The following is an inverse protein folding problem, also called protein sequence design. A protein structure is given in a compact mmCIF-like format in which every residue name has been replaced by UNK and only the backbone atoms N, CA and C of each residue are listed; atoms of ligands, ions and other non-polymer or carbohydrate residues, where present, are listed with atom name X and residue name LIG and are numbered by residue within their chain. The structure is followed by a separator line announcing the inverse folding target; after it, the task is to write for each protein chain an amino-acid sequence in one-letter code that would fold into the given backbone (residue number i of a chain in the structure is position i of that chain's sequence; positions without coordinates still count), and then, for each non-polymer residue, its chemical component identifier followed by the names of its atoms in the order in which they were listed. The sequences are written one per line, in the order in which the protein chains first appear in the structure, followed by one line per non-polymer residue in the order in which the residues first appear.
data_IF_500359642730
#
_entry.id   IF_500359642730
#
_cell.length_a   1.000
_cell.length_b   1.000
_cell.length_c   1.000
_cell.angle_alpha   90.00
_cell.angle_beta   90.00
_cell.angle_gamma   90.00
#
_symmetry.space_group_name_H-M   'P 1'
#
loop_
_entity.id
_entity.type
_entity.pdbx_description
1 polymer ?
#
# COMPACT_ATOMS: atom_id res chain seq x y z
N UNK A 1 23.62 18.85 -25.89
CA UNK A 1 21.53 19.50 -25.86
C UNK A 1 21.16 18.48 -24.71
N UNK A 2 21.65 18.36 -23.36
CA UNK A 2 21.56 17.40 -22.00
C UNK A 2 19.86 17.51 -21.67
N UNK A 3 19.77 16.70 -21.41
CA UNK A 3 18.06 16.26 -21.10
C UNK A 3 18.51 16.92 -19.74
N UNK A 4 17.59 18.07 -18.94
CA UNK A 4 17.86 17.88 -17.78
C UNK A 4 17.12 16.58 -17.30
N UNK A 5 17.61 16.31 -16.17
CA UNK A 5 16.99 15.28 -15.23
C UNK A 5 15.67 15.75 -14.69
N UNK A 6 14.65 15.02 -14.06
CA UNK A 6 13.75 15.80 -14.32
C UNK A 6 13.98 15.99 -12.34
N UNK A 7 13.36 17.04 -12.30
CA UNK A 7 13.26 18.18 -11.00
C UNK A 7 12.56 17.27 -9.90
N UNK A 8 13.53 16.71 -8.86
CA UNK A 8 13.33 15.86 -8.02
C UNK A 8 11.89 16.31 -6.84
N UNK A 9 11.26 15.60 -7.08
CA UNK A 9 9.90 16.38 -7.04
C UNK A 9 9.52 16.77 -5.01
N UNK A 10 10.34 17.63 -4.62
CA UNK A 10 10.24 17.56 -2.92
C UNK A 10 8.68 17.13 -2.71
N UNK A 11 8.79 16.26 -2.09
CA UNK A 11 6.97 16.30 -1.21
C UNK A 11 7.24 17.68 -0.48
N UNK A 12 5.92 18.18 0.18
CA UNK A 12 6.08 18.96 0.72
C UNK A 12 5.88 19.00 2.62
N UNK A 13 6.52 19.55 3.09
CA UNK A 13 6.75 19.67 4.71
C UNK A 13 5.13 19.01 5.23
N UNK A 14 5.05 18.49 6.02
CA UNK A 14 3.54 17.99 6.51
C UNK A 14 2.93 17.45 5.93
N UNK A 15 2.97 17.04 4.79
CA UNK A 15 1.79 15.94 4.03
C UNK A 15 2.28 15.13 4.51
N UNK A 16 0.96 13.95 4.84
CA UNK A 16 1.01 12.82 4.85
C UNK A 16 1.19 12.07 3.52
N UNK A 17 2.21 10.72 3.65
CA UNK A 17 2.17 9.90 2.19
C UNK A 17 2.10 8.33 2.82
N UNK A 18 1.08 7.67 2.07
CA UNK A 18 0.77 6.36 1.92
C UNK A 18 1.40 5.82 0.69
N UNK A 19 1.60 4.70 0.30
CA UNK A 19 2.26 3.72 -0.62
C UNK A 19 1.43 2.56 -1.14
N UNK A 20 1.11 2.45 -2.34
CA UNK A 20 0.23 1.30 -2.45
C UNK A 20 0.96 0.28 -3.77
N UNK A 21 0.38 -0.86 -3.98
CA UNK A 21 0.26 -1.62 -5.51
C UNK A 21 -0.50 -0.78 -6.25
N UNK A 22 0.01 -0.59 -7.60
CA UNK A 22 -0.60 0.34 -8.46
C UNK A 22 -2.12 -0.86 -9.32
N UNK A 23 -1.79 -1.41 -9.52
CA UNK A 23 -3.04 -2.80 -9.69
C UNK A 23 -3.95 -3.06 -8.80
N UNK A 24 -3.21 -3.82 -7.50
CA UNK A 24 -4.14 -4.02 -6.80
C UNK A 24 -4.50 -3.57 -5.60
N UNK A 25 -4.37 -2.31 -4.99
CA UNK A 25 -4.47 -1.48 -3.94
C UNK A 25 -3.73 -2.11 -2.97
N UNK A 26 -2.77 -3.26 -2.68
CA UNK A 26 -1.82 -3.75 -1.46
C UNK A 26 -0.95 -2.45 -0.78
N UNK A 27 -1.32 -2.83 0.65
CA UNK A 27 -0.57 -1.57 1.06
C UNK A 27 0.96 -2.20 1.41
N UNK A 28 2.13 -0.58 1.32
CA UNK A 28 2.94 -1.13 0.95
C UNK A 28 3.84 -0.59 2.48
N UNK A 29 4.89 -0.84 3.17
CA UNK A 29 5.71 -0.06 3.60
C UNK A 29 6.83 1.52 3.18
N UNK A 30 6.59 2.21 4.02
CA UNK A 30 7.74 3.27 3.83
C UNK A 30 8.92 3.43 4.95
N UNK A 31 9.92 3.11 5.01
CA UNK A 31 10.82 3.58 5.98
C UNK A 31 10.28 2.32 7.27
N UNK A 32 9.90 1.25 6.96
CA UNK A 32 9.28 0.37 7.85
C UNK A 32 7.57 0.43 8.31
N UNK A 33 7.17 2.15 8.34
CA UNK A 33 6.03 2.29 8.53
C UNK A 33 5.30 2.45 7.41
N UNK A 34 3.41 2.66 7.70
CA UNK A 34 2.61 2.89 6.55
C UNK A 34 2.37 4.36 6.53
N UNK A 35 2.68 5.41 6.99
CA UNK A 35 3.06 6.50 6.58
C UNK A 35 3.86 7.46 6.77
N UNK A 36 4.13 7.94 5.64
CA UNK A 36 5.79 8.72 5.71
C UNK A 36 5.10 10.06 6.12
N UNK A 37 5.43 11.22 6.66
CA UNK A 37 5.59 12.00 6.37
C UNK A 37 7.56 13.17 6.30
N UNK A 38 7.38 13.47 5.42
CA UNK A 38 8.44 14.50 5.31
C UNK A 38 8.86 15.36 6.26
N UNK A 39 10.55 15.11 6.56
CA UNK A 39 10.66 16.20 7.68
C UNK A 39 11.54 17.65 6.41
N UNK A 40 11.60 18.03 7.50
CA UNK A 40 13.14 19.14 6.71
C UNK A 40 14.11 18.44 6.04
N UNK A 41 14.87 18.85 4.73
CA UNK A 41 16.36 18.36 4.58
C UNK A 41 17.00 18.89 5.64
N UNK A 42 17.39 18.12 6.01
CA UNK A 42 18.98 18.52 7.08
C UNK A 42 20.09 18.60 6.11
N UNK A 43 21.17 19.60 6.46
CA UNK A 43 22.05 20.07 5.37
C UNK A 43 22.34 20.21 4.13
N UNK A 44 20.65 19.67 3.53
CA UNK A 44 20.44 19.65 2.01
C UNK A 44 20.52 18.25 1.33
N UNK A 45 20.86 17.65 2.45
CA UNK A 45 20.23 15.91 1.97
C UNK A 45 18.84 16.03 1.90
N UNK A 46 18.48 14.82 1.01
CA UNK A 46 16.92 14.06 0.42
C UNK A 46 16.79 13.08 1.64
N UNK A 47 15.53 13.72 1.79
CA UNK A 47 15.12 12.47 3.00
C UNK A 47 14.67 11.49 1.74
N UNK A 48 15.12 10.27 1.88
CA UNK A 48 14.55 8.44 1.37
C UNK A 48 13.18 7.97 2.16
N UNK A 49 12.14 7.93 0.90
CA UNK A 49 11.30 7.58 1.07
C UNK A 49 11.10 5.87 0.89
N UNK A 50 11.96 4.93 1.58
CA UNK A 50 12.50 3.41 0.81
C UNK A 50 11.14 2.75 1.28
N UNK A 51 10.20 3.05 0.57
CA UNK A 51 9.01 1.51 -0.05
C UNK A 51 9.90 0.44 -0.05
N UNK A 52 8.60 -0.41 0.55
CA UNK A 52 9.46 -2.31 0.85
C UNK A 52 8.06 -2.78 0.57
N UNK A 53 7.81 -3.92 0.66
CA UNK A 53 6.37 -5.16 0.48
C UNK A 53 6.60 -5.26 1.69
N UNK A 54 5.61 -5.36 2.67
CA UNK A 54 5.47 -5.98 3.85
C UNK A 54 5.79 -7.41 3.69
N UNK A 55 6.00 -7.80 5.17
CA UNK A 55 5.96 -9.79 5.23
C UNK A 55 4.45 -9.42 5.56
N UNK A 56 3.60 -10.04 4.28
CA UNK A 56 2.39 -10.66 4.44
C UNK A 56 2.43 -11.68 5.33
N UNK A 57 1.12 -11.65 5.94
CA UNK A 57 0.75 -13.18 6.78
C UNK A 57 0.49 -14.04 5.41
N UNK A 58 0.46 -15.20 5.28
CA UNK A 58 -0.02 -16.52 4.71
C UNK A 58 -1.01 -15.86 4.53
N UNK A 59 -2.05 -16.15 4.75
CA UNK A 59 -3.58 -15.71 4.34
C UNK A 59 -3.70 -15.16 3.40
N UNK A 60 -3.06 -13.73 3.71
CA UNK A 60 -3.16 -12.35 2.88
C UNK A 60 -2.50 -12.26 1.88
N UNK A 61 -1.10 -12.94 1.47
CA UNK A 61 -0.64 -13.43 0.46
C UNK A 61 -1.12 -14.46 -0.12
N UNK A 62 -1.95 -14.86 0.20
CA UNK A 62 -2.95 -16.07 -0.81
C UNK A 62 -4.23 -15.47 -1.51
N UNK A 63 -4.43 -14.81 -0.46
CA UNK A 63 -5.43 -14.07 -1.16
C UNK A 63 -5.49 -12.80 -2.54
N UNK A 64 -4.39 -12.59 -2.00
CA UNK A 64 -3.91 -11.35 -3.29
C UNK A 64 -3.50 -12.56 -4.88
N UNK A 65 -2.45 -13.59 -4.12
CA UNK A 65 -2.40 -14.22 -5.57
C UNK A 65 -3.80 -14.83 -6.33
N UNK A 66 -4.71 -15.46 -5.30
CA UNK A 66 -6.13 -15.65 -5.93
C UNK A 66 -6.89 -15.01 -6.99
N UNK A 67 -7.04 -13.49 -6.05
CA UNK A 67 -7.58 -12.07 -6.52
C UNK A 67 -6.84 -11.94 -8.01
N UNK A 68 -5.57 -12.37 -8.03
CA UNK A 68 -4.76 -12.41 -9.80
C UNK A 68 -5.64 -13.01 -10.74
N UNK A 69 -5.82 -14.17 -10.13
CA UNK A 69 -5.80 -15.31 -10.92
C UNK A 69 -7.15 -15.82 -11.46
N UNK A 70 -8.33 -14.98 -10.31
CA UNK A 70 -9.58 -15.50 -10.84
C UNK A 70 -10.89 -14.58 -10.27
N UNK A 71 -11.52 -14.19 -11.43
CA UNK A 71 -12.16 -13.37 -11.59
C UNK A 71 -13.29 -12.56 -10.68
N UNK A 72 -13.25 -11.66 -9.82
CA UNK A 72 -14.10 -11.68 -9.14
C UNK A 72 -15.53 -12.11 -8.65
N UNK A 73 -16.09 -12.35 -9.98
CA UNK A 73 -17.52 -12.61 -10.51
C UNK A 73 -17.37 -14.53 -10.16
N UNK A 74 -16.33 -14.98 -10.07
CA UNK A 74 -15.73 -16.45 -10.05
C UNK A 74 -15.42 -16.89 -8.69
N UNK A 75 -14.89 -15.96 -7.82
CA UNK A 75 -14.81 -16.36 -6.36
C UNK A 75 -15.44 -16.81 -5.67
N UNK A 76 -16.69 -17.58 -5.81
CA UNK A 76 -17.76 -17.89 -5.34
C UNK A 76 -18.17 -19.06 -5.90
N UNK A 77 -17.04 -19.64 -6.90
CA UNK A 77 -17.04 -20.82 -7.35
C UNK A 77 -16.32 -21.77 -7.12
N UNK A 78 -14.80 -20.98 -6.00
CA UNK A 78 -13.65 -21.90 -5.74
C UNK A 78 -14.38 -22.77 -4.87
N UNK A 79 -13.71 -24.04 -4.43
CA UNK A 79 -14.12 -25.14 -3.81
C UNK A 79 -13.31 -24.86 -2.25
N UNK A 80 -13.40 -23.65 -1.89
CA UNK A 80 -12.85 -23.75 -0.57
C UNK A 80 -14.20 -23.05 0.65
N UNK A 81 -13.41 -22.59 1.80
CA UNK A 81 -14.34 -22.30 2.84
C UNK A 81 -15.17 -21.29 3.13
N UNK A 82 -16.31 -21.58 3.40
CA UNK A 82 -17.63 -19.97 2.65
C UNK A 82 -16.86 -18.76 3.51
N UNK A 83 -16.15 -18.56 4.36
CA UNK A 83 -15.63 -17.38 4.97
C UNK A 83 -14.82 -16.69 4.11
N UNK A 84 -13.48 -17.67 3.42
CA UNK A 84 -12.78 -17.07 2.80
C UNK A 84 -13.15 -16.45 1.01
N UNK A 85 -14.40 -16.79 0.68
CA UNK A 85 -15.02 -15.83 0.04
C UNK A 85 -15.05 -14.48 0.57
N UNK A 86 -15.80 -14.40 1.49
CA UNK A 86 -15.65 -13.46 2.07
C UNK A 86 -14.74 -12.32 2.22
N UNK A 87 -13.22 -13.07 2.92
CA UNK A 87 -11.85 -12.86 2.84
C UNK A 87 -11.41 -12.15 1.15
N UNK A 88 -11.93 -12.81 0.24
CA UNK A 88 -11.37 -12.67 -1.02
C UNK A 88 -12.27 -11.58 -1.74
N UNK A 89 -13.16 -11.33 -1.82
CA UNK A 89 -14.46 -9.90 -2.19
C UNK A 89 -13.99 -8.78 -1.40
N UNK A 90 -13.49 -9.14 -0.13
CA UNK A 90 -12.79 -7.60 1.15
C UNK A 90 -11.44 -7.26 0.32
N UNK A 91 -11.66 -6.26 -1.03
CA UNK A 91 -10.53 -5.85 -1.65
C UNK A 91 -9.27 -4.47 -0.93
N UNK A 92 -8.35 -4.62 -0.72
CA UNK A 92 -7.78 -3.39 -0.21
C UNK A 92 -8.22 -1.92 -0.36
N UNK A 93 -8.76 -1.29 0.36
CA UNK A 93 -9.22 -0.03 0.00
C UNK A 93 -8.74 0.77 0.55
N UNK A 94 -7.94 1.86 0.58
CA UNK A 94 -7.17 3.35 1.41
C UNK A 94 -8.15 3.70 1.77
N UNK A 95 -9.18 3.87 2.05
CA UNK A 95 -10.02 4.27 3.11
C UNK A 95 -10.61 3.57 4.15
N UNK A 96 -10.39 2.32 4.00
CA UNK A 96 -10.35 1.44 5.20
C UNK A 96 -9.07 1.62 6.13
N UNK A 97 -7.95 1.58 4.97
CA UNK A 97 -6.53 1.71 6.02
C UNK A 97 -6.94 3.28 6.86
N UNK A 98 -7.19 4.28 5.88
CA UNK A 98 -7.00 5.80 6.62
C UNK A 98 -8.26 5.94 7.89
N UNK A 99 -9.41 4.94 7.75
CA UNK A 99 -9.96 4.81 9.20
C UNK A 99 -9.34 4.06 10.24
N UNK A 100 -8.57 3.29 9.92
CA UNK A 100 -7.59 2.27 10.89
C UNK A 100 -6.92 2.87 11.17
N UNK A 101 -6.04 3.89 10.54
CA UNK A 101 -4.96 4.44 10.98
C UNK A 101 -5.68 5.91 11.85
N UNK A 102 -6.67 6.07 11.85
CA UNK A 102 -7.01 7.39 12.14
C UNK A 102 -7.52 6.61 13.83
N UNK A 103 -8.38 5.64 13.90
CA UNK A 103 -8.91 4.90 15.14
C UNK A 103 -6.95 4.60 16.19
N UNK A 104 -6.51 3.88 15.49
CA UNK A 104 -5.30 4.05 16.25
C UNK A 104 -4.59 4.75 16.93
N UNK A 105 -4.34 5.88 16.28
CA UNK A 105 -4.02 7.35 16.51
C UNK A 105 -4.71 8.01 17.67
N UNK A 106 -6.26 7.81 17.98
CA UNK A 106 -6.80 8.05 19.20
C UNK A 106 -6.46 7.83 20.34
#
# INVERSE_FOLDING_TARGET
MGRKAPESRVAAPEHLWLFRDAETDDGLLVNQTELFVPTPNVNGQPIFANITLPVFSLKERCLQVIRSLVKPVDYRRLDIVQSLYEDLEDHPDIRKDLQRLSLERS
#
